data_IF_937976997566
#
_entry.id   IF_937976997566
#
_cell.length_a   1.000
_cell.length_b   1.000
_cell.length_c   1.000
_cell.angle_alpha   90.00
_cell.angle_beta   90.00
_cell.angle_gamma   90.00
#
_symmetry.space_group_name_H-M   'P 1'
#
loop_
_entity.id
_entity.type
_entity.pdbx_description
1 polymer ?
#
# COMPACT_ATOMS: atom_id res chain seq x y z
N UNK A 1 8.51 -11.22 4.64
CA UNK A 1 8.09 -11.94 3.70
C UNK A 1 6.06 -11.72 3.28
N UNK A 2 5.41 -11.22 4.27
CA UNK A 2 4.46 -10.61 4.21
C UNK A 2 3.80 -9.21 3.27
N UNK A 3 4.73 -8.65 3.84
CA UNK A 3 4.64 -7.32 3.25
C UNK A 3 5.25 -7.21 1.37
N UNK A 4 6.44 -7.86 1.43
CA UNK A 4 6.79 -7.96 0.03
C UNK A 4 6.11 -8.20 -1.14
N UNK A 5 5.18 -9.51 -0.26
CA UNK A 5 4.23 -10.15 -1.08
C UNK A 5 2.83 -9.38 -1.41
N UNK A 6 2.22 -8.57 -0.74
CA UNK A 6 1.32 -7.42 -0.75
C UNK A 6 1.51 -6.41 -1.98
N UNK A 7 3.30 -5.80 -1.56
CA UNK A 7 3.73 -5.10 -2.71
C UNK A 7 3.88 -5.30 -4.11
N UNK A 8 4.57 -6.71 -4.36
CA UNK A 8 4.31 -7.80 -5.82
C UNK A 8 3.03 -7.34 -6.22
N UNK A 9 2.22 -7.54 -5.37
CA UNK A 9 0.88 -7.81 -5.88
C UNK A 9 0.33 -6.11 -6.69
N UNK A 10 0.54 -5.52 -5.20
CA UNK A 10 0.61 -4.28 -5.85
C UNK A 10 0.93 -3.51 -7.35
N UNK A 11 2.03 -3.79 -7.46
CA UNK A 11 3.16 -3.56 -8.72
C UNK A 11 2.62 -4.66 -9.87
N UNK A 12 1.80 -5.59 -9.58
CA UNK A 12 1.44 -6.78 -10.50
C UNK A 12 -0.23 -5.91 -11.08
N UNK A 13 -0.94 -5.41 -10.17
CA UNK A 13 -1.95 -4.46 -10.57
C UNK A 13 -1.54 -3.25 -11.49
N UNK A 14 -0.61 -2.36 -10.98
CA UNK A 14 0.41 -1.17 -12.27
C UNK A 14 0.39 -2.11 -13.21
N UNK A 15 0.76 -3.09 -13.69
CA UNK A 15 1.29 -3.88 -14.76
C UNK A 15 0.09 -4.23 -15.74
N UNK A 16 -0.73 -4.70 -15.08
CA UNK A 16 -2.11 -5.10 -15.98
C UNK A 16 -2.87 -4.22 -16.53
N UNK A 17 -2.96 -4.82 -17.94
CA UNK A 17 -3.64 -4.61 -18.90
C UNK A 17 -5.16 -3.85 -18.86
N UNK A 18 -5.98 -2.51 -19.45
CA UNK A 18 -6.88 -1.99 -19.07
C UNK A 18 -8.58 -2.47 -19.57
N UNK A 19 -8.33 -3.95 -19.50
CA UNK A 19 -9.04 -4.74 -19.55
C UNK A 19 -10.32 -5.06 -18.48
N UNK A 20 -9.85 -5.10 -17.61
CA UNK A 20 -10.21 -5.73 -16.07
C UNK A 20 -10.28 -4.48 -15.15
N UNK A 21 -11.01 -3.27 -15.32
CA UNK A 21 -10.54 -2.06 -14.67
C UNK A 21 -11.42 -1.63 -12.94
N UNK A 22 -12.55 -2.59 -13.18
CA UNK A 22 -13.58 -2.60 -11.81
C UNK A 22 -12.88 -3.38 -11.29
N UNK A 23 -12.97 -4.86 -11.16
CA UNK A 23 -11.90 -5.60 -10.34
C UNK A 23 -10.77 -5.22 -10.14
N UNK A 24 -9.74 -4.82 -11.04
CA UNK A 24 -8.59 -3.99 -10.06
C UNK A 24 -8.76 -2.57 -9.46
N UNK A 25 -9.34 -1.85 -9.65
CA UNK A 25 -9.40 -0.90 -8.51
C UNK A 25 -9.84 -1.43 -7.40
N UNK A 26 -11.12 -2.45 -6.99
CA UNK A 26 -11.76 -3.21 -5.99
C UNK A 26 -10.40 -3.85 -5.27
N UNK A 27 -9.51 -4.52 -5.95
CA UNK A 27 -8.48 -5.50 -5.50
C UNK A 27 -7.15 -3.92 -4.85
N UNK A 28 -6.94 -3.59 -6.05
CA UNK A 28 -6.28 -2.25 -5.54
C UNK A 28 -6.52 -1.39 -4.19
N UNK A 29 -7.89 -1.10 -3.78
CA UNK A 29 -8.87 -0.92 -2.62
C UNK A 29 -8.66 -1.36 -1.61
N UNK A 30 -8.58 -2.90 -1.92
CA UNK A 30 -8.64 -3.99 -1.13
C UNK A 30 -6.99 -4.11 -0.37
N UNK A 31 -5.72 -3.82 -1.19
CA UNK A 31 -4.25 -3.73 -0.75
C UNK A 31 -4.64 -2.53 -0.04
N UNK A 32 -4.70 -1.07 -0.88
CA UNK A 32 -4.88 0.18 0.09
C UNK A 32 -5.07 -0.04 1.43
N UNK A 33 -6.43 -0.65 1.79
CA UNK A 33 -6.99 -0.63 3.28
C UNK A 33 -6.17 -1.29 3.71
N UNK A 34 -5.55 -2.93 3.79
CA UNK A 34 -4.50 -3.85 4.24
C UNK A 34 -3.19 -3.02 4.49
N UNK A 35 -2.82 -2.29 3.89
CA UNK A 35 -1.44 -1.33 3.68
C UNK A 35 -2.19 -0.41 4.67
N UNK A 36 -2.94 0.20 4.51
CA UNK A 36 -3.45 1.35 5.87
C UNK A 36 -3.57 0.41 7.57
N UNK A 37 -4.38 -0.44 7.55
CA UNK A 37 -4.28 -1.32 9.27
C UNK A 37 -3.22 -1.59 9.26
N UNK A 38 -2.22 -1.99 8.24
CA UNK A 38 -0.61 -2.62 8.61
C UNK A 38 -0.04 -1.35 9.12
N UNK A 39 -0.36 -0.40 8.71
CA UNK A 39 0.51 1.17 9.16
C UNK A 39 0.08 1.74 10.07
N UNK A 40 -0.98 1.27 10.40
CA UNK A 40 -1.52 1.64 11.97
C UNK A 40 -1.39 1.19 13.20
N UNK A 41 -1.09 -0.53 12.45
CA UNK A 41 -0.34 -1.18 13.78
C UNK A 41 1.20 -1.05 13.81
N UNK A 42 1.82 -0.63 12.95
CA UNK A 42 3.04 -0.34 13.09
C UNK A 42 3.20 1.06 13.66
N UNK A 43 2.33 1.79 13.82
CA UNK A 43 2.90 3.35 14.35
C UNK A 43 2.29 2.89 15.68
N UNK A 44 1.42 2.20 16.01
CA UNK A 44 1.10 1.71 17.35
C UNK A 44 2.14 1.09 17.93
N UNK A 45 2.65 -0.03 17.27
CA UNK A 45 3.68 -0.56 17.89
C UNK A 45 5.11 0.45 18.53
N UNK A 46 5.15 1.31 17.49
CA UNK A 46 6.55 2.06 17.76
C UNK A 46 6.15 3.05 18.85
N UNK A 47 4.84 3.63 19.58
CA UNK A 47 4.60 4.69 20.30
C UNK A 47 4.75 3.30 21.62
N UNK A 48 5.09 2.30 21.92
CA UNK A 48 5.38 1.29 22.82
C UNK A 48 6.54 0.67 22.75
N UNK A 49 7.45 1.10 21.74
CA UNK A 49 8.74 0.37 21.65
C UNK A 49 9.65 1.39 22.48
N UNK A 50 10.41 0.77 23.44
CA UNK A 50 11.59 1.24 24.22
C UNK A 50 12.54 0.95 23.24
N UNK A 51 12.90 0.10 22.61
CA UNK A 51 13.85 -0.32 21.71
C UNK A 51 14.02 0.09 20.26
N UNK A 52 15.44 1.25 20.80
CA UNK A 52 15.71 1.87 19.32
C UNK A 52 15.78 1.30 17.85
N UNK A 53 16.54 0.07 18.34
CA UNK A 53 16.95 -0.47 16.98
C UNK A 53 15.43 -1.18 16.69
N UNK A 54 14.67 -1.63 17.33
CA UNK A 54 13.52 -2.25 16.72
C UNK A 54 12.58 -0.84 16.12
N UNK A 55 12.62 0.42 16.73
CA UNK A 55 12.35 1.45 16.26
C UNK A 55 12.36 1.86 15.06
N UNK A 56 13.64 2.04 14.90
CA UNK A 56 14.49 1.70 13.69
C UNK A 56 14.19 1.26 12.26
N UNK A 57 13.85 -0.25 12.51
CA UNK A 57 13.35 -1.20 12.07
C UNK A 57 11.90 -1.12 11.06
N UNK A 58 11.08 -0.85 12.46
CA UNK A 58 9.42 -0.42 12.24
C UNK A 58 9.08 0.74 11.44
N UNK A 59 10.16 2.08 11.87
CA UNK A 59 9.69 3.24 11.11
C UNK A 59 10.30 3.10 9.45
N UNK A 60 11.39 2.48 8.95
CA UNK A 60 12.21 2.04 7.93
C UNK A 60 10.57 1.10 7.03
N UNK A 61 9.82 0.53 7.70
CA UNK A 61 9.10 -0.70 6.89
C UNK A 61 8.08 0.21 6.86
N UNK A 62 7.62 1.40 8.05
CA UNK A 62 6.65 2.31 7.94
C UNK A 62 6.67 3.61 6.44
N UNK A 63 7.69 3.45 6.47
CA UNK A 63 8.16 4.43 5.15
C UNK A 63 7.68 4.09 4.34
N UNK A 64 8.09 2.72 3.81
CA UNK A 64 8.36 1.63 2.25
C UNK A 64 6.63 1.54 2.19
N UNK A 65 6.22 1.24 3.56
CA UNK A 65 4.38 1.28 3.27
C UNK A 65 3.42 2.28 2.67
N UNK A 66 4.19 3.46 3.47
CA UNK A 66 3.60 5.18 3.08
C UNK A 66 3.75 5.77 1.76
N UNK A 67 5.17 5.15 1.17
CA UNK A 67 5.45 5.06 -0.12
C UNK A 67 4.79 4.50 -1.42
N UNK A 68 4.31 3.11 -0.78
CA UNK A 68 3.97 2.31 -1.81
C UNK A 68 2.28 2.22 -1.78
N UNK A 69 1.58 2.92 -0.62
CA UNK A 69 0.36 3.21 -0.29
C UNK A 69 0.29 5.00 -1.52
N UNK A 70 0.92 5.95 -1.37
CA UNK A 70 0.96 7.24 -1.89
C UNK A 70 0.80 6.73 -3.91
N UNK A 71 1.54 6.15 -3.83
CA UNK A 71 1.77 5.69 -5.12
C UNK A 71 0.28 4.62 -5.70
N UNK A 72 0.12 4.23 -4.79
CA UNK A 72 -1.39 3.35 -5.66
C UNK A 72 -2.56 4.31 -5.18
N UNK A 73 -2.46 5.26 -4.28
CA UNK A 73 -3.77 6.16 -4.31
C UNK A 73 -3.88 6.69 -5.66
N UNK A 74 -2.25 7.38 -6.32
CA UNK A 74 -2.25 8.04 -7.50
C UNK A 74 -2.83 7.04 -8.84
N UNK A 75 -1.94 5.91 -8.56
CA UNK A 75 -2.69 5.01 -9.82
C UNK A 75 -3.99 5.09 -9.88
N UNK A 76 -4.67 5.01 -8.47
CA UNK A 76 -6.21 4.73 -8.40
C UNK A 76 -6.89 6.18 -8.67
N UNK A 77 -6.50 7.45 -8.67
CA UNK A 77 -7.17 8.25 -9.18
C UNK A 77 -6.70 8.56 -10.92
N UNK A 78 -5.88 8.25 -11.47
CA UNK A 78 -5.90 8.10 -12.71
C UNK A 78 -6.50 6.97 -13.14
N UNK A 79 -6.81 5.63 -12.91
CA UNK A 79 -7.42 4.77 -13.32
C UNK A 79 -9.15 5.35 -13.16
N UNK A 80 -9.17 6.77 -12.46
CA UNK A 80 -10.78 6.84 -12.50
C UNK A 80 -10.64 8.00 -13.42
N UNK A 81 -9.66 8.85 -13.84
CA UNK A 81 -9.92 10.14 -14.18
C UNK A 81 -9.94 9.55 -15.72
N UNK A 82 -9.07 8.54 -16.01
CA UNK A 82 -9.21 8.00 -17.47
C UNK A 82 -10.72 7.34 -17.50
N UNK A 83 -11.88 7.18 -16.98
CA UNK A 83 -12.98 6.73 -16.90
C UNK A 83 -14.06 8.27 -16.72
N UNK A 84 -13.59 9.17 -17.44
CA UNK A 84 -14.50 10.76 -17.34
C UNK A 84 -14.21 11.19 -18.41
N UNK A 85 -13.97 10.43 -19.26
CA UNK A 85 -13.90 11.19 -20.74
C UNK A 85 -14.66 9.55 -21.87
#
# INVERSE_FOLDING_TARGET
>A
MKIEKLLQKLQALFNTDKHKKRQHIEELRKILLKLKKKERKITRALQQIDDDNLSKHYQTELEIIRVQRKKGIEVLQQLKERKKI
#
